data_IF_620901658313
#
_entry.id   IF_620901658313
#
_cell.length_a   1.000
_cell.length_b   1.000
_cell.length_c   1.000
_cell.angle_alpha   90.00
_cell.angle_beta   90.00
_cell.angle_gamma   90.00
#
_symmetry.space_group_name_H-M   'P 1'
#
loop_
_entity.id
_entity.type
_entity.pdbx_description
1 polymer ?
#
# COMPACT_ATOMS: atom_id res chain seq x y z
N UNK A 1 -6.84 11.68 -10.94
CA UNK A 1 -5.43 10.97 -10.21
C UNK A 1 -5.55 9.80 -9.91
N UNK A 2 -4.05 9.39 -10.87
CA UNK A 2 -3.67 8.01 -10.36
C UNK A 2 -3.52 7.79 -9.20
N UNK A 3 -3.58 7.08 -8.39
CA UNK A 3 -2.80 6.21 -7.25
C UNK A 3 -2.08 5.36 -7.58
N UNK A 4 -0.99 5.55 -7.27
CA UNK A 4 0.33 4.39 -7.85
C UNK A 4 0.58 3.51 -7.12
N UNK A 5 0.27 3.89 -5.28
CA UNK A 5 0.92 3.43 -4.21
C UNK A 5 0.16 3.17 -3.34
N UNK A 6 0.08 2.49 -2.12
CA UNK A 6 -1.04 2.56 -1.25
C UNK A 6 -0.27 2.12 0.11
N UNK A 7 -0.81 2.15 1.46
CA UNK A 7 -0.20 1.74 2.79
C UNK A 7 -1.01 0.50 3.18
N UNK A 8 -0.15 -0.05 4.10
CA UNK A 8 -0.95 -1.19 4.94
C UNK A 8 0.48 -1.43 5.82
N UNK A 9 -0.41 -2.17 7.10
CA UNK A 9 0.01 -2.68 7.95
C UNK A 9 0.29 -3.85 8.11
N UNK A 10 1.53 -4.63 8.57
CA UNK A 10 2.21 -5.77 8.80
C UNK A 10 1.34 -6.23 10.06
N UNK A 11 0.27 -7.36 9.43
CA UNK A 11 -0.73 -8.12 10.52
C UNK A 11 -0.04 -9.51 10.88
N UNK A 12 0.40 -10.41 9.97
CA UNK A 12 0.88 -11.64 10.45
C UNK A 12 1.30 -12.69 9.41
N UNK A 13 2.32 -13.41 9.68
CA UNK A 13 2.45 -14.69 8.41
C UNK A 13 1.63 -16.21 8.46
N UNK A 14 1.45 -16.53 7.87
CA UNK A 14 1.21 -17.72 7.79
C UNK A 14 1.82 -18.53 6.14
N UNK A 15 1.19 -19.64 6.10
CA UNK A 15 1.41 -20.29 4.86
C UNK A 15 0.23 -20.64 4.03
N UNK A 16 0.25 -20.77 2.99
CA UNK A 16 -0.88 -21.42 1.40
C UNK A 16 0.05 -22.79 1.19
N UNK A 17 -0.56 -23.73 0.17
CA UNK A 17 -0.59 -24.39 -0.35
C UNK A 17 -1.30 -24.06 -1.42
N UNK A 18 -0.42 -24.28 -2.65
CA UNK A 18 -0.95 -24.13 -4.16
C UNK A 18 -0.68 -25.14 -5.30
N UNK A 19 -1.17 -25.19 -6.05
CA UNK A 19 -0.75 -25.89 -6.98
C UNK A 19 0.44 -25.24 -8.34
N UNK A 20 1.08 -25.31 -8.02
CA UNK A 20 2.69 -24.74 -9.61
C UNK A 20 2.42 -24.98 -10.58
N UNK A 21 1.76 -23.83 -11.62
CA UNK A 21 1.79 -24.19 -13.01
C UNK A 21 2.73 -23.07 -13.47
N UNK A 22 4.09 -23.87 -13.66
CA UNK A 22 5.40 -23.69 -13.97
C UNK A 22 5.84 -24.48 -15.01
N UNK A 23 5.81 -24.50 -16.54
CA UNK A 23 6.49 -25.39 -17.18
C UNK A 23 7.91 -25.42 -17.10
N UNK A 24 8.53 -26.58 -17.12
CA UNK A 24 10.17 -26.29 -17.51
C UNK A 24 10.37 -26.98 -15.76
N UNK A 25 9.90 -26.33 -14.65
CA UNK A 25 10.27 -26.67 -12.96
C UNK A 25 10.10 -27.84 -12.91
N UNK A 26 10.88 -28.03 -11.86
CA UNK A 26 10.66 -30.04 -11.48
C UNK A 26 9.32 -30.08 -10.64
N UNK A 27 8.90 -29.09 -10.33
CA UNK A 27 7.56 -28.99 -9.23
C UNK A 27 6.15 -28.89 -9.76
N UNK A 28 6.57 -28.74 -11.61
CA UNK A 28 5.16 -28.45 -12.32
C UNK A 28 3.61 -29.55 -11.82
N UNK A 29 2.92 -28.68 -11.71
CA UNK A 29 1.41 -29.57 -11.02
C UNK A 29 1.28 -30.46 -9.87
N UNK A 30 2.47 -30.24 -9.05
CA UNK A 30 3.01 -30.37 -7.72
C UNK A 30 2.19 -29.44 -7.10
N UNK A 31 1.56 -29.97 -5.34
CA UNK A 31 1.25 -28.98 -4.62
C UNK A 31 2.58 -28.50 -3.96
N UNK A 32 2.71 -27.22 -3.65
CA UNK A 32 3.75 -26.78 -2.99
C UNK A 32 2.97 -25.41 -1.45
N UNK A 33 3.59 -26.23 -0.38
CA UNK A 33 3.87 -24.95 0.58
C UNK A 33 4.27 -23.65 0.39
N UNK A 34 3.93 -22.46 0.46
CA UNK A 34 4.57 -21.29 0.58
C UNK A 34 4.53 -20.32 1.98
N UNK A 35 5.33 -19.50 2.13
CA UNK A 35 5.05 -19.09 2.93
C UNK A 35 4.85 -17.49 2.96
N UNK A 36 3.54 -16.76 3.48
CA UNK A 36 2.66 -15.53 3.10
C UNK A 36 2.93 -14.28 4.00
N UNK A 37 3.06 -13.37 3.77
CA UNK A 37 2.47 -12.08 4.66
C UNK A 37 1.23 -11.79 4.20
N UNK A 38 0.72 -11.11 5.67
CA UNK A 38 -0.80 -11.14 5.63
C UNK A 38 -0.49 -9.32 6.00
N UNK A 39 -0.74 -8.37 4.98
CA UNK A 39 -0.60 -7.01 5.03
C UNK A 39 -2.59 -6.18 5.28
N UNK A 40 -2.52 -6.03 6.41
CA UNK A 40 -3.99 -4.74 6.61
C UNK A 40 -3.88 -3.45 5.81
N UNK A 41 -4.48 -3.45 4.88
CA UNK A 41 -4.91 -2.73 4.08
C UNK A 41 -6.31 -1.44 3.96
N UNK A 42 -6.28 -0.72 5.26
CA UNK A 42 -7.27 -0.27 5.52
C UNK A 42 -7.52 0.70 4.56
N UNK A 43 -8.83 1.17 3.72
CA UNK A 43 -9.30 2.76 3.26
C UNK A 43 -8.57 3.57 3.48
N UNK A 44 -7.90 4.30 2.16
CA UNK A 44 -7.29 5.56 2.58
C UNK A 44 -8.03 7.16 2.68
N UNK A 45 -7.49 8.28 3.01
CA UNK A 45 -8.48 9.59 2.74
C UNK A 45 -7.50 10.19 2.14
N UNK A 46 -7.84 10.52 0.87
CA UNK A 46 -6.90 11.37 0.49
C UNK A 46 -6.93 12.97 0.80
N UNK A 47 -6.23 13.94 1.85
CA UNK A 47 -6.32 15.16 2.32
C UNK A 47 -5.71 16.24 1.55
N UNK A 48 -4.76 15.81 -0.06
CA UNK A 48 -4.31 16.85 -0.41
C UNK A 48 -3.57 16.44 -1.83
N UNK A 49 -3.30 17.33 -2.77
CA UNK A 49 -2.33 16.69 -3.83
C UNK A 49 -1.53 17.79 -4.53
N UNK A 50 -0.41 17.53 -4.92
CA UNK A 50 0.45 18.24 -5.19
C UNK A 50 0.37 18.06 -7.30
N UNK A 51 0.62 19.30 -7.60
CA UNK A 51 0.41 19.43 -9.08
C UNK A 51 1.48 19.69 -9.65
N UNK A 52 2.44 19.35 -10.35
CA UNK A 52 3.15 20.09 -11.39
C UNK A 52 3.71 19.93 -12.40
N UNK A 53 3.58 21.01 -13.58
CA UNK A 53 3.72 21.20 -14.93
C UNK A 53 5.71 20.85 -15.37
N UNK A 54 6.07 21.38 -14.49
CA UNK A 54 7.58 20.63 -15.09
C UNK A 54 8.51 20.63 -14.55
N UNK A 55 8.65 19.14 -14.02
CA UNK A 55 10.04 18.67 -13.22
C UNK A 55 9.34 18.35 -11.73
N UNK A 56 10.49 18.03 -10.72
CA UNK A 56 10.56 17.42 -9.28
C UNK A 56 10.17 18.74 -8.80
N UNK A 57 9.75 19.46 -8.13
CA UNK A 57 9.57 20.35 -7.25
C UNK A 57 8.55 20.55 -6.36
N UNK A 58 8.66 20.45 -4.93
CA UNK A 58 7.53 21.07 -4.12
C UNK A 58 7.05 21.98 -4.02
N UNK A 59 6.49 22.92 -5.67
CA UNK A 59 5.82 24.85 -5.04
C UNK A 59 4.79 24.95 -3.85
N UNK A 60 3.93 23.80 -3.94
CA UNK A 60 2.87 24.19 -2.92
C UNK A 60 1.74 22.74 -3.04
N UNK A 61 1.51 22.23 -1.51
CA UNK A 61 0.47 21.00 -1.32
C UNK A 61 -0.66 21.84 -1.10
N UNK A 62 -2.16 21.77 -1.90
CA UNK A 62 -3.38 22.05 -1.83
C UNK A 62 -4.05 21.46 -0.59
N UNK A 63 -4.43 21.39 0.46
CA UNK A 63 -5.47 21.17 1.19
C UNK A 63 -6.88 20.84 0.89
N UNK A 64 -7.81 19.47 1.58
CA UNK A 64 -8.82 19.64 1.55
C UNK A 64 -9.74 20.71 2.41
N UNK A 65 -11.02 21.15 2.22
CA UNK A 65 -11.23 22.10 2.94
C UNK A 65 -11.58 21.81 4.59
N UNK A 66 -11.89 20.11 4.81
CA UNK A 66 -12.26 20.26 5.83
C UNK A 66 -11.28 18.67 6.29
N UNK A 67 -10.43 18.87 6.93
CA UNK A 67 -9.24 17.96 7.72
C UNK A 67 -9.92 16.78 9.00
N UNK A 68 -10.03 16.00 8.98
CA UNK A 68 -10.09 15.11 10.53
C UNK A 68 -9.44 15.38 10.83
N UNK A 69 -9.70 14.70 12.44
CA UNK A 69 -8.66 15.21 13.84
C UNK A 69 -7.63 13.61 13.76
N UNK A 70 -8.13 13.06 13.26
CA UNK A 70 -6.61 11.65 12.91
C UNK A 70 -5.81 12.25 12.37
N UNK A 71 -5.67 13.13 11.54
CA UNK A 71 -4.68 13.48 10.15
C UNK A 71 -4.18 14.96 11.38
N UNK A 72 -5.34 15.94 11.63
CA UNK A 72 -4.50 17.06 13.19
C UNK A 72 -3.91 16.40 14.55
N UNK A 73 -4.01 15.18 14.23
CA UNK A 73 -3.21 14.19 15.63
C UNK A 73 -1.52 14.43 15.20
N UNK A 74 -1.40 14.09 13.94
CA UNK A 74 0.02 13.63 13.26
C UNK A 74 0.73 15.31 13.36
N UNK A 75 0.18 16.26 13.49
CA UNK A 75 0.96 17.38 13.68
C UNK A 75 1.42 18.20 15.02
N UNK A 76 0.70 17.06 16.22
CA UNK A 76 1.75 17.16 17.44
C UNK A 76 2.18 15.93 18.10
N UNK A 77 3.18 16.13 19.05
CA UNK A 77 3.87 14.94 19.22
C UNK A 77 3.44 14.66 21.14
N UNK A 78 2.15 15.29 22.02
CA UNK A 78 2.39 15.40 23.17
C UNK A 78 0.76 14.93 23.28
#
# INVERSE_FOLDING_TARGET
ALQVHFLGYKAGMTHIVREVVKPGSQHHKEETCEAVTMIETPPMVVVGYVKIPDGLSTRSTVWAQHLSEEVRRRFYKN
#
